data_IF_733620239356
#
_entry.id   IF_733620239356
#
_cell.length_a   1.000
_cell.length_b   1.000
_cell.length_c   1.000
_cell.angle_alpha   90.00
_cell.angle_beta   90.00
_cell.angle_gamma   90.00
#
_symmetry.space_group_name_H-M   'P 1'
#
loop_
_entity.id
_entity.type
_entity.pdbx_description
1 polymer ?
#
# COMPACT_ATOMS: atom_id res chain seq x y z
N UNK A 1 8.64 16.85 -9.26
CA UNK A 1 8.06 15.63 -8.07
C UNK A 1 6.01 16.05 -8.23
N UNK A 2 5.56 14.92 -8.36
CA UNK A 2 4.10 15.32 -8.01
C UNK A 2 3.57 15.92 -7.09
N UNK A 3 2.95 16.79 -7.04
CA UNK A 3 2.42 17.58 -5.72
C UNK A 3 1.18 17.20 -4.52
N UNK A 4 1.60 16.58 -4.00
CA UNK A 4 0.82 16.13 -2.91
C UNK A 4 -0.10 17.43 -2.05
N UNK A 5 -1.15 17.16 -2.05
CA UNK A 5 -2.32 17.79 -1.26
C UNK A 5 -1.98 17.22 0.29
N UNK A 6 -1.56 17.95 1.42
CA UNK A 6 -0.93 18.04 2.69
C UNK A 6 -2.50 18.57 3.10
N UNK A 7 -2.55 17.39 4.46
CA UNK A 7 -3.76 18.16 5.18
C UNK A 7 -3.38 19.48 6.33
N UNK A 8 -4.51 20.35 6.58
CA UNK A 8 -4.27 21.23 7.13
C UNK A 8 -4.99 20.93 8.58
N UNK A 9 -3.62 21.28 9.46
CA UNK A 9 -3.51 21.15 10.82
C UNK A 9 -3.61 22.58 11.79
N UNK A 10 -4.11 23.04 12.79
CA UNK A 10 -4.21 23.43 13.36
C UNK A 10 -2.60 23.77 14.34
N UNK A 11 -2.63 24.68 15.34
CA UNK A 11 -1.04 24.34 15.68
C UNK A 11 -0.80 23.52 17.19
N UNK A 12 -2.59 23.53 17.51
CA UNK A 12 -2.79 22.45 18.89
C UNK A 12 -2.73 20.74 18.25
N UNK A 13 -3.67 20.72 16.65
CA UNK A 13 -3.60 19.65 16.47
C UNK A 13 -2.25 19.08 16.31
N UNK A 14 -1.39 19.89 15.30
CA UNK A 14 0.11 19.77 14.80
C UNK A 14 0.89 19.37 16.08
N UNK A 15 0.27 19.62 17.29
CA UNK A 15 1.52 19.83 18.48
C UNK A 15 1.10 18.04 18.95
N UNK A 16 -0.13 17.54 18.80
CA UNK A 16 -0.86 16.37 19.48
C UNK A 16 0.10 15.61 18.54
N UNK A 17 0.08 15.52 16.78
CA UNK A 17 0.10 14.61 16.10
C UNK A 17 1.60 14.75 15.73
N UNK A 18 2.11 15.64 16.35
CA UNK A 18 4.08 15.08 15.94
C UNK A 18 4.43 13.80 17.39
N UNK A 19 3.52 13.37 18.45
CA UNK A 19 3.64 12.90 19.52
C UNK A 19 3.72 11.14 19.06
N UNK A 20 3.19 10.96 17.74
CA UNK A 20 2.44 10.13 17.18
C UNK A 20 3.11 9.47 15.62
N UNK A 21 3.24 10.39 14.61
CA UNK A 21 3.73 10.59 13.83
C UNK A 21 4.81 11.16 13.07
N UNK A 22 5.92 10.52 12.36
CA UNK A 22 7.36 10.76 11.64
C UNK A 22 7.46 12.31 11.03
N UNK A 23 5.88 12.39 10.48
CA UNK A 23 6.19 13.43 9.48
C UNK A 23 4.09 13.79 9.71
N UNK A 24 4.10 15.20 8.64
CA UNK A 24 2.85 15.95 8.84
C UNK A 24 2.07 16.44 7.72
N UNK A 25 3.12 16.24 6.74
CA UNK A 25 2.78 17.22 5.70
C UNK A 25 3.61 16.40 4.40
N UNK A 26 3.84 15.29 4.28
CA UNK A 26 4.44 14.23 3.40
C UNK A 26 3.37 13.49 3.73
N UNK A 27 3.16 12.43 2.13
CA UNK A 27 2.36 11.24 2.04
C UNK A 27 2.71 10.26 2.48
N UNK A 28 4.38 9.87 3.16
CA UNK A 28 4.81 8.73 3.55
C UNK A 28 4.94 9.23 5.27
N UNK A 29 4.45 8.25 5.87
CA UNK A 29 4.67 8.28 7.30
C UNK A 29 4.54 7.27 7.88
N UNK A 30 5.38 7.20 9.40
CA UNK A 30 5.25 6.24 10.22
C UNK A 30 4.34 6.59 11.56
N UNK A 31 3.74 5.93 12.06
CA UNK A 31 3.26 5.42 13.33
C UNK A 31 4.16 5.25 14.78
N UNK A 32 4.33 6.40 15.64
CA UNK A 32 5.47 6.03 16.76
C UNK A 32 4.43 6.12 17.93
N UNK A 33 5.19 5.87 18.77
CA UNK A 33 4.72 6.07 20.26
C UNK A 33 3.13 5.76 20.42
N UNK A 34 2.59 4.67 19.53
CA UNK A 34 1.05 4.50 19.71
C UNK A 34 0.87 3.02 20.38
N UNK A 35 0.25 2.19 21.20
CA UNK A 35 -0.09 0.93 21.30
C UNK A 35 -0.48 0.47 20.05
N UNK A 36 0.07 -1.17 19.98
CA UNK A 36 0.20 -1.44 18.73
C UNK A 36 -1.73 -2.03 18.20
N UNK A 37 -2.89 -2.38 19.23
CA UNK A 37 -3.94 -2.33 19.37
C UNK A 37 -4.57 -0.75 18.54
N UNK A 38 -4.02 0.21 18.99
CA UNK A 38 -4.43 1.53 18.32
C UNK A 38 -4.11 1.64 16.63
N UNK A 39 -2.56 1.23 16.70
CA UNK A 39 -2.03 1.33 15.38
C UNK A 39 -2.85 0.31 14.20
N UNK A 40 -3.16 -0.72 14.53
CA UNK A 40 -4.29 -2.00 13.99
C UNK A 40 -5.79 -1.51 13.79
N UNK A 41 -6.10 -0.57 14.52
CA UNK A 41 -7.86 -0.33 14.79
C UNK A 41 -7.59 0.92 13.42
N UNK A 42 -6.51 1.57 14.04
CA UNK A 42 -6.89 2.90 13.38
C UNK A 42 -6.50 2.72 11.67
N UNK A 43 -5.62 1.88 11.39
CA UNK A 43 -5.60 1.27 9.89
C UNK A 43 -6.84 0.82 9.39
N UNK A 44 -7.29 -0.41 9.92
CA UNK A 44 -8.74 -0.82 9.60
C UNK A 44 -9.94 -0.11 9.86
N UNK A 45 -9.99 1.19 9.98
CA UNK A 45 -10.99 2.03 9.77
C UNK A 45 -10.29 3.16 8.70
N UNK A 46 -8.96 3.15 8.55
CA UNK A 46 -8.16 4.19 7.18
C UNK A 46 -8.94 3.43 5.79
N UNK A 47 -8.93 1.75 5.77
CA UNK A 47 -9.43 1.57 5.05
C UNK A 47 -10.67 1.55 4.46
N UNK A 48 -11.62 2.60 5.39
CA UNK A 48 -13.11 2.95 5.04
C UNK A 48 -13.47 3.84 4.88
N UNK A 49 -12.18 4.76 5.02
CA UNK A 49 -12.90 6.05 5.27
C UNK A 49 -12.33 7.06 4.08
N UNK A 50 -12.77 8.28 4.37
CA UNK A 50 -12.12 9.13 2.79
C UNK A 50 -11.51 10.10 3.63
N UNK A 51 -11.03 10.82 5.11
CA UNK A 51 -10.23 11.02 5.83
C UNK A 51 -8.32 10.98 5.52
N UNK A 52 -7.43 11.42 5.45
CA UNK A 52 -6.85 11.20 6.14
C UNK A 52 -5.96 10.21 7.32
N UNK A 53 -5.38 9.34 7.41
CA UNK A 53 -4.58 9.13 8.49
C UNK A 53 -4.83 9.52 9.72
N UNK A 54 -4.23 11.03 9.75
CA UNK A 54 -3.62 11.71 10.97
C UNK A 54 -5.30 12.57 11.13
N UNK A 55 -5.81 13.05 10.13
CA UNK A 55 -7.10 13.33 10.72
C UNK A 55 -8.27 12.63 11.05
N UNK A 56 -8.45 11.41 10.61
CA UNK A 56 -8.92 9.99 11.57
C UNK A 56 -8.46 9.55 12.72
N UNK A 57 -7.21 9.70 13.02
CA UNK A 57 -6.82 9.76 14.57
C UNK A 57 -7.17 10.83 15.45
N UNK A 58 -7.23 12.38 15.13
CA UNK A 58 -7.68 13.49 16.11
C UNK A 58 -9.12 13.18 15.79
N UNK A 59 -9.99 12.88 14.45
CA UNK A 59 -11.17 12.64 15.24
C UNK A 59 -11.78 11.89 15.88
N UNK A 60 -11.04 10.44 16.10
CA UNK A 60 -11.54 9.41 16.25
C UNK A 60 -11.03 8.65 17.48
N UNK A 61 -9.26 8.70 17.39
CA UNK A 61 -9.05 7.71 18.55
C UNK A 61 -8.03 8.82 19.75
N UNK A 62 -7.66 10.11 19.29
CA UNK A 62 -6.59 10.97 20.29
C UNK A 62 -7.67 10.89 21.53
N UNK A 63 -8.88 11.22 21.62
CA UNK A 63 -9.66 11.21 22.67
C UNK A 63 -9.92 10.34 23.86
N UNK A 64 -9.61 9.48 23.69
CA UNK A 64 -9.70 7.48 24.28
C UNK A 64 -8.02 7.33 24.52
N UNK A 65 -7.06 8.40 24.17
CA UNK A 65 -5.34 8.04 24.43
C UNK A 65 -5.24 8.59 26.15
N UNK A 66 -5.41 7.90 27.03
CA UNK A 66 -4.58 8.01 28.08
C UNK A 66 -3.25 9.20 27.73
N UNK A 67 -3.21 10.37 27.60
CA UNK A 67 -2.44 11.00 27.79
C UNK A 67 -1.10 11.46 29.04
N UNK A 68 -1.78 10.71 30.32
CA UNK A 68 -0.86 10.91 31.44
C UNK A 68 0.46 10.12 31.40
N UNK A 69 0.66 9.14 30.32
CA UNK A 69 1.82 7.89 30.62
C UNK A 69 2.78 8.29 29.77
N UNK A 70 2.77 9.14 28.79
CA UNK A 70 3.85 9.37 28.03
C UNK A 70 4.72 10.29 28.21
N UNK A 71 5.17 11.03 29.36
CA UNK A 71 5.93 12.10 30.11
C UNK A 71 6.88 11.10 30.95
N UNK A 72 7.21 10.62 31.04
CA UNK A 72 7.77 9.57 31.93
C UNK A 72 8.75 8.06 31.27
N UNK A 73 8.64 7.69 29.94
CA UNK A 73 9.32 6.34 29.40
C UNK A 73 10.03 7.44 28.69
N UNK A 74 11.60 7.50 29.40
CA UNK A 74 12.66 8.10 28.37
C UNK A 74 13.61 6.84 27.76
N UNK A 75 12.64 6.35 26.35
CA UNK A 75 13.08 5.15 25.42
C UNK A 75 14.14 5.67 25.07
N UNK A 76 15.15 6.87 25.17
CA UNK A 76 16.80 6.52 24.41
C UNK A 76 17.81 6.36 25.74
N UNK A 77 17.58 5.98 26.56
CA UNK A 77 18.25 5.40 27.75
C UNK A 77 18.39 3.81 27.52
N UNK A 78 19.87 3.82 26.92
CA UNK A 78 20.30 2.39 25.93
C UNK A 78 20.13 1.98 24.53
N UNK A 79 18.92 2.70 24.03
CA UNK A 79 19.14 2.93 22.44
C UNK A 79 20.42 3.03 21.82
N UNK A 80 21.26 3.57 21.89
CA UNK A 80 22.56 3.51 21.36
C UNK A 80 23.27 2.54 21.22
N UNK A 81 24.13 1.76 22.65
CA UNK A 81 24.12 0.14 22.78
C UNK A 81 23.91 -0.85 22.10
N UNK A 82 22.47 -0.88 22.43
CA UNK A 82 21.51 -1.39 21.42
C UNK A 82 21.83 -1.52 19.66
N UNK A 83 21.40 0.13 19.40
CA UNK A 83 21.89 -0.01 17.94
C UNK A 83 23.76 -0.18 17.41
N UNK A 84 24.25 -0.20 18.33
CA UNK A 84 26.15 -0.86 17.97
C UNK A 84 25.91 -2.34 18.24
N UNK A 85 25.15 -2.45 18.88
CA UNK A 85 25.10 -4.14 19.42
C UNK A 85 24.65 -4.84 17.92
N UNK A 86 23.15 -4.15 17.72
CA UNK A 86 22.19 -4.98 16.32
C UNK A 86 23.47 -4.31 14.74
N UNK A 87 24.03 -2.92 14.97
CA UNK A 87 24.97 -2.91 13.95
C UNK A 87 26.18 -4.17 13.47
N UNK A 88 26.96 -4.52 14.53
CA UNK A 88 28.08 -5.73 14.49
C UNK A 88 27.34 -6.85 14.14
N UNK A 89 26.24 -7.54 14.86
CA UNK A 89 25.55 -8.25 14.26
C UNK A 89 25.06 -8.84 13.16
N UNK A 90 23.94 -7.60 12.98
CA UNK A 90 23.53 -7.34 11.32
C UNK A 90 24.69 -7.42 10.07
N UNK A 91 25.68 -6.69 10.48
CA UNK A 91 26.74 -6.14 9.28
C UNK A 91 27.82 -7.33 9.36
N UNK A 92 28.35 -7.52 10.33
CA UNK A 92 29.12 -8.41 10.14
C UNK A 92 28.89 -9.93 9.90
N UNK A 93 27.96 -10.56 10.31
CA UNK A 93 27.55 -12.19 9.99
C UNK A 93 26.65 -12.03 9.28
N UNK A 94 25.69 -11.23 8.85
CA UNK A 94 24.76 -11.57 7.74
C UNK A 94 23.79 -12.61 8.41
N UNK A 95 23.16 -12.22 9.87
CA UNK A 95 22.35 -12.56 10.18
C UNK A 95 20.57 -11.76 9.92
N UNK A 96 19.91 -11.78 8.72
CA UNK A 96 18.89 -11.58 8.15
C UNK A 96 17.68 -12.09 8.99
N UNK A 97 17.83 -12.81 10.03
CA UNK A 97 16.51 -12.48 10.63
C UNK A 97 16.09 -12.08 11.62
N UNK A 98 17.34 -11.00 11.97
CA UNK A 98 17.02 -10.26 13.33
C UNK A 98 16.43 -9.00 12.45
N UNK A 99 16.57 -8.77 11.20
CA UNK A 99 15.86 -7.92 10.49
C UNK A 99 14.05 -8.00 10.18
N UNK A 100 13.61 -9.31 10.92
CA UNK A 100 12.12 -9.98 10.96
C UNK A 100 11.85 -9.49 12.35
N UNK A 101 12.54 -9.38 13.51
CA UNK A 101 11.88 -8.86 14.72
C UNK A 101 11.84 -7.07 15.13
N UNK A 102 11.80 -6.46 14.08
CA UNK A 102 11.69 -4.80 14.57
C UNK A 102 10.26 -4.74 13.19
N UNK A 103 9.19 -4.18 13.52
CA UNK A 103 8.42 -3.70 12.43
C UNK A 103 7.63 -2.34 12.71
N UNK A 104 7.58 -1.87 11.47
CA UNK A 104 6.45 -0.76 11.63
C UNK A 104 5.17 -0.70 11.11
N UNK A 105 4.82 0.00 11.38
CA UNK A 105 3.28 0.39 10.60
C UNK A 105 3.43 1.48 10.08
N UNK A 106 3.39 1.59 8.79
CA UNK A 106 3.49 2.94 7.58
C UNK A 106 2.25 3.46 7.07
N UNK A 107 2.06 4.55 7.19
CA UNK A 107 1.01 4.99 5.85
C UNK A 107 1.70 5.77 4.50
N UNK A 108 0.96 4.81 3.82
CA UNK A 108 1.03 5.67 1.86
C UNK A 108 0.36 5.88 1.50
N UNK A 109 -0.05 7.48 1.59
CA UNK A 109 -0.94 7.96 1.11
C UNK A 109 -0.96 8.75 -0.42
N UNK A 110 -1.45 8.87 -1.20
CA UNK A 110 -2.04 9.30 -2.63
C UNK A 110 -1.08 8.20 -3.62
N UNK A 111 -1.06 7.45 -3.00
CA UNK A 111 0.02 6.50 -4.20
C UNK A 111 -1.51 6.18 -5.33
N UNK A 112 -0.63 6.02 -6.86
CA UNK A 112 -1.38 5.81 -7.74
C UNK A 112 -2.19 4.37 -7.77
N UNK A 113 -2.95 3.92 -8.42
CA UNK A 113 -3.63 2.29 -8.11
C UNK A 113 -2.24 1.22 -8.93
N UNK A 114 -1.42 1.65 -9.56
CA UNK A 114 -0.72 1.11 -9.98
C UNK A 114 0.89 0.91 -8.94
N UNK A 115 1.02 2.39 -7.88
CA UNK A 115 2.32 2.02 -6.98
C UNK A 115 1.12 1.41 -6.03
N UNK A 116 -0.03 1.24 -5.62
CA UNK A 116 -0.58 0.53 -4.75
C UNK A 116 -0.30 -1.11 -5.05
N UNK A 117 -0.23 -1.51 -6.29
CA UNK A 117 -0.08 -2.90 -6.58
C UNK A 117 1.70 -3.45 -6.27
N UNK A 118 2.63 -2.27 -6.26
CA UNK A 118 3.72 -2.49 -6.33
C UNK A 118 4.06 -2.31 -4.86
N UNK A 119 3.42 -1.42 -4.07
CA UNK A 119 3.59 -1.45 -2.63
C UNK A 119 2.81 -2.99 -1.64
N UNK A 120 1.80 -3.53 -2.55
CA UNK A 120 0.79 -4.64 -1.77
C UNK A 120 1.95 -6.21 -2.04
N UNK A 121 3.19 -5.88 -3.07
CA UNK A 121 3.11 -7.33 -3.73
C UNK A 121 3.92 -8.31 -2.68
N UNK A 122 4.75 -7.30 -1.41
CA UNK A 122 5.72 -8.54 -0.39
C UNK A 122 4.56 -9.30 0.51
N UNK A 123 5.06 -10.40 0.10
CA UNK A 123 3.64 -11.90 1.15
C UNK A 123 4.17 -11.97 2.37
N UNK A 124 4.89 -11.51 3.16
CA UNK A 124 5.24 -11.60 4.42
C UNK A 124 5.39 -10.11 4.78
N UNK A 125 4.35 -9.51 4.45
CA UNK A 125 4.05 -8.07 5.26
C UNK A 125 2.26 -8.29 4.70
N UNK A 126 1.40 -7.12 6.21
CA UNK A 126 0.07 -6.96 5.93
C UNK A 126 -0.42 -5.56 5.64
N UNK A 127 -1.48 -5.26 4.92
CA UNK A 127 -1.38 -4.56 4.09
C UNK A 127 -3.26 -4.33 4.02
N UNK A 128 -3.47 -2.50 4.09
CA UNK A 128 -5.11 -2.24 4.10
C UNK A 128 -4.92 -1.01 3.36
N UNK A 129 -5.55 -1.15 1.69
CA UNK A 129 -5.91 -0.32 1.34
C UNK A 129 -6.95 0.23 1.35
N UNK A 130 -7.42 1.72 0.97
CA UNK A 130 -8.41 2.18 0.77
C UNK A 130 -9.46 1.29 -0.12
N UNK A 131 -11.12 0.94 0.27
CA UNK A 131 -11.42 0.56 -0.64
C UNK A 131 -12.18 1.18 -1.63
N UNK A 132 -12.15 0.64 -2.83
CA UNK A 132 -13.19 1.59 -4.16
C UNK A 132 -14.44 0.89 -3.66
N UNK A 133 -14.44 -0.51 -3.45
CA UNK A 133 -15.92 -1.01 -3.08
C UNK A 133 -16.93 -0.62 -1.85
N UNK A 134 -16.52 0.81 -1.49
CA UNK A 134 -16.78 0.81 0.07
C UNK A 134 -16.66 3.00 0.06
N UNK A 135 -16.01 3.30 -0.41
CA UNK A 135 -15.38 4.67 -0.73
C UNK A 135 -15.78 4.85 -1.99
N UNK A 136 -16.34 6.42 -2.43
CA UNK A 136 -16.32 6.97 -3.52
C UNK A 136 -14.87 7.73 -3.79
N UNK A 137 -14.22 7.37 -5.22
CA UNK A 137 -13.51 8.55 -5.52
C UNK A 137 -13.52 9.58 -5.98
N UNK A 138 -14.63 10.29 -5.98
CA UNK A 138 -15.03 11.42 -6.78
C UNK A 138 -14.97 12.60 -6.02
N UNK A 139 -14.44 12.51 -4.60
CA UNK A 139 -14.24 13.62 -4.41
C UNK A 139 -13.11 14.22 -5.04
N UNK A 140 -12.59 15.79 -4.66
CA UNK A 140 -11.20 16.52 -4.99
C UNK A 140 -10.54 16.48 -3.92
N UNK A 141 -9.90 16.00 -3.88
CA UNK A 141 -7.95 16.71 -3.33
C UNK A 141 -7.53 18.14 -3.91
N UNK A 142 -7.40 18.80 -3.02
CA UNK A 142 -7.08 20.55 -3.01
C UNK A 142 -7.80 20.92 -4.23
N UNK A 143 -9.15 20.68 -4.30
CA UNK A 143 -9.86 21.23 -5.50
C UNK A 143 -9.82 20.15 -6.91
N UNK A 144 -8.95 19.48 -6.87
CA UNK A 144 -8.85 18.69 -8.22
C UNK A 144 -9.29 16.71 -8.15
N UNK A 145 -9.32 16.40 -8.65
CA UNK A 145 -9.51 14.73 -9.10
C UNK A 145 -8.42 14.17 -8.36
N UNK A 146 -8.73 12.83 -7.62
CA UNK A 146 -7.70 12.10 -7.18
C UNK A 146 -7.03 11.07 -8.45
N UNK A 147 -6.12 11.82 -9.36
CA UNK A 147 -5.42 10.63 -10.10
C UNK A 147 -3.82 11.52 -9.73
N UNK A 148 -3.00 10.32 -10.03
CA UNK A 148 -1.80 10.65 -10.21
C UNK A 148 -1.23 11.62 -11.23
N UNK A 149 -0.66 12.72 -11.07
CA UNK A 149 0.03 13.95 -12.73
C UNK A 149 1.44 13.46 -12.22
N UNK A 150 2.16 12.55 -13.32
CA UNK A 150 3.51 12.22 -13.47
C UNK A 150 3.75 13.54 -14.58
N UNK A 151 4.86 14.21 -13.32
CA UNK A 151 5.28 15.74 -14.17
C UNK A 151 5.53 15.43 -15.45
N UNK A 152 6.50 14.78 -15.70
CA UNK A 152 6.77 14.53 -17.43
C UNK A 152 5.66 14.33 -18.06
N UNK A 153 4.59 13.50 -17.81
CA UNK A 153 3.47 13.45 -18.92
C UNK A 153 2.94 14.98 -18.89
N UNK A 154 2.80 15.43 -17.93
CA UNK A 154 1.61 16.92 -17.69
C UNK A 154 2.48 17.94 -18.08
N UNK A 155 3.93 18.56 -17.95
CA UNK A 155 4.52 19.34 -18.51
C UNK A 155 5.18 18.75 -20.44
N UNK A 156 4.75 17.51 -20.78
CA UNK A 156 4.83 17.17 -22.38
C UNK A 156 3.81 17.46 -23.02
N UNK A 157 3.99 17.15 -24.48
CA UNK A 157 2.83 17.23 -25.25
C UNK A 157 1.45 17.06 -25.24
N UNK A 158 1.31 15.89 -24.13
CA UNK A 158 -0.01 15.13 -23.97
C UNK A 158 -0.33 15.53 -22.62
N UNK A 159 0.12 16.76 -22.25
CA UNK A 159 -0.22 17.00 -20.68
C UNK A 159 -1.58 17.30 -20.26
N UNK A 160 -2.14 18.58 -21.06
CA UNK A 160 -3.49 18.62 -21.65
C UNK A 160 -4.56 17.98 -21.75
N UNK A 161 -4.11 16.72 -22.86
CA UNK A 161 -5.11 15.98 -23.03
C UNK A 161 -5.61 14.68 -21.95
N UNK A 162 -3.99 14.18 -21.19
CA UNK A 162 -3.77 13.60 -20.29
C UNK A 162 -5.01 14.64 -19.03
N UNK A 163 -5.04 15.20 -18.71
CA UNK A 163 -5.81 16.18 -17.98
C UNK A 163 -7.15 15.94 -18.08
N UNK A 164 -7.28 16.65 -19.44
CA UNK A 164 -8.73 16.41 -19.75
C UNK A 164 -9.42 14.94 -20.10
N UNK A 165 -9.06 14.16 -20.02
CA UNK A 165 -9.23 12.61 -20.56
C UNK A 165 -9.60 12.26 -19.54
N UNK A 166 -8.67 12.14 -17.92
CA UNK A 166 -8.93 11.81 -16.87
C UNK A 166 -9.88 12.73 -16.14
N UNK A 167 -9.62 14.30 -16.41
CA UNK A 167 -11.13 14.66 -15.60
C UNK A 167 -12.35 14.00 -16.50
N UNK A 168 -12.36 14.07 -17.66
CA UNK A 168 -13.90 13.22 -18.25
C UNK A 168 -14.04 12.13 -17.27
N UNK A 169 -13.19 11.30 -17.21
CA UNK A 169 -13.48 9.98 -16.87
C UNK A 169 -13.96 9.92 -15.42
N UNK A 170 -13.44 10.84 -14.41
CA UNK A 170 -14.06 11.20 -12.85
C UNK A 170 -15.21 12.20 -13.31
N UNK A 171 -15.75 12.83 -13.77
CA UNK A 171 -16.65 13.11 -13.92
C UNK A 171 -18.15 12.21 -15.03
N UNK A 172 -17.45 11.14 -15.65
CA UNK A 172 -18.26 10.18 -15.99
C UNK A 172 -18.51 9.04 -15.06
N UNK A 173 -17.47 8.87 -14.01
CA UNK A 173 -17.04 8.08 -12.53
C UNK A 173 -18.56 8.40 -11.64
N UNK A 174 -18.46 10.47 -11.67
CA UNK A 174 -19.11 10.37 -10.42
C UNK A 174 -21.00 10.29 -10.84
N UNK A 175 -20.66 10.68 -12.49
CA UNK A 175 -22.10 10.79 -12.64
C UNK A 175 -22.75 8.95 -12.50
N UNK A 176 -21.67 7.99 -12.77
CA UNK A 176 -22.28 6.64 -12.71
C UNK A 176 -22.40 6.12 -11.27
N UNK A 177 -21.90 7.09 -10.16
CA UNK A 177 -21.85 6.16 -8.84
C UNK A 177 -23.63 6.89 -8.42
N UNK A 178 -23.67 8.06 -8.84
CA UNK A 178 -25.08 8.31 -8.25
C UNK A 178 -26.41 7.70 -9.20
N UNK A 179 -25.85 7.53 -10.48
CA UNK A 179 -27.19 7.05 -11.32
C UNK A 179 -27.42 5.19 -10.84
N UNK A 180 -26.56 4.25 -10.99
CA UNK A 180 -26.23 2.92 -10.60
C UNK A 180 -26.91 2.69 -8.82
N UNK A 181 -26.64 3.75 -8.16
CA UNK A 181 -26.63 4.21 -6.70
C UNK A 181 -28.30 3.98 -6.28
N UNK A 182 -28.71 4.83 -7.04
CA UNK A 182 -30.42 4.73 -7.09
C UNK A 182 -30.94 3.77 -8.20
N UNK A 183 -30.44 3.37 -8.99
CA UNK A 183 -30.86 1.58 -9.60
C UNK A 183 -30.66 0.59 -8.91
N UNK A 184 -30.07 0.27 -7.71
CA UNK A 184 -29.66 -0.82 -7.30
C UNK A 184 -30.33 -0.58 -5.81
N UNK A 185 -30.74 0.71 -5.26
CA UNK A 185 -31.75 1.29 -4.69
C UNK A 185 -33.46 0.69 -4.79
N UNK A 186 -33.24 1.05 -6.04
CA UNK A 186 -35.07 0.90 -6.85
C UNK A 186 -35.38 -0.77 -7.12
N UNK A 187 -33.77 -1.57 -7.22
CA UNK A 187 -34.32 -3.11 -7.58
C UNK A 187 -33.76 -4.22 -6.47
N UNK A 188 -33.41 -3.59 -5.46
CA UNK A 188 -32.81 -4.70 -4.28
C UNK A 188 -33.83 -4.09 -3.31
N UNK A 189 -34.47 -4.87 -2.98
CA UNK A 189 -35.69 -4.64 -1.23
C UNK A 189 -34.80 -5.10 -0.44
N UNK A 190 -35.12 -3.56 0.80
CA UNK A 190 -34.36 -3.64 2.04
C UNK A 190 -35.17 -4.96 2.76
N UNK A 191 -34.39 -5.69 3.55
CA UNK A 191 -35.23 -6.89 4.36
C UNK A 191 -35.65 -6.28 5.68
N UNK A 192 -36.53 -7.24 5.97
CA UNK A 192 -37.87 -6.51 6.71
C UNK A 192 -37.20 -6.37 8.10
N UNK A 193 -35.57 -6.85 8.50
CA UNK A 193 -35.53 -6.67 9.37
C UNK A 193 -33.82 -5.42 10.02
N UNK A 194 -33.57 -5.22 8.35
CA UNK A 194 -32.29 -4.32 7.79
C UNK A 194 -32.85 -2.79 8.40
N UNK A 195 -31.99 -2.50 9.22
CA UNK A 195 -32.15 -1.21 9.11
C UNK A 195 -31.67 -0.26 8.13
N UNK A 196 -32.51 0.94 7.87
CA UNK A 196 -32.37 2.12 6.82
C UNK A 196 -30.91 2.27 6.50
N UNK A 197 -30.02 2.30 7.61
CA UNK A 197 -28.38 2.84 7.65
C UNK A 197 -27.85 1.63 6.79
N UNK A 198 -27.88 0.71 7.37
CA UNK A 198 -27.53 -1.16 6.75
C UNK A 198 -27.84 -1.06 5.42
N UNK A 199 -28.62 -0.61 4.76
CA UNK A 199 -29.60 -0.82 3.75
C UNK A 199 -28.84 0.25 2.73
N UNK A 200 -28.50 1.37 3.10
CA UNK A 200 -28.37 2.08 2.25
C UNK A 200 -26.56 2.05 2.41
N UNK A 201 -25.80 1.52 3.23
CA UNK A 201 -24.23 1.15 3.22
C UNK A 201 -24.48 0.38 2.30
N UNK A 202 -25.09 -1.04 2.48
CA UNK A 202 -24.68 -1.56 1.19
C UNK A 202 -25.34 -1.71 -0.45
N UNK A 203 -26.38 -1.19 -0.49
CA UNK A 203 -26.40 -0.80 -1.71
C UNK A 203 -25.36 0.02 -2.23
N UNK A 204 -25.34 1.35 -1.26
CA UNK A 204 -23.93 2.16 -2.10
C UNK A 204 -22.84 1.30 -2.53
N UNK A 205 -22.51 0.57 -1.47
CA UNK A 205 -21.38 -0.52 -1.55
C UNK A 205 -21.19 -1.46 -2.92
N UNK A 206 -22.89 -2.18 -3.76
CA UNK A 206 -23.15 -3.01 -4.90
C UNK A 206 -22.89 -1.77 -5.78
N UNK A 207 -23.16 -0.59 -5.52
CA UNK A 207 -23.17 0.32 -6.82
C UNK A 207 -21.66 0.75 -7.26
N UNK A 208 -20.88 0.85 -5.60
CA UNK A 208 -19.71 1.30 -6.26
C UNK A 208 -18.63 0.53 -6.63
N UNK A 209 -18.95 -0.72 -6.15
CA UNK A 209 -18.66 -2.03 -6.56
C UNK A 209 -18.77 -2.52 -8.69
N UNK A 210 -19.92 -1.87 -8.64
CA UNK A 210 -20.05 -1.69 -10.17
C UNK A 210 -19.48 -1.12 -10.93
N UNK A 211 -19.22 0.23 -10.50
CA UNK A 211 -18.80 1.54 -11.17
C UNK A 211 -17.24 1.17 -11.20
N UNK A 212 -16.45 0.74 -10.63
CA UNK A 212 -15.58 0.98 -10.03
C UNK A 212 -14.54 0.93 -10.93
N UNK A 213 -14.77 -0.03 -12.40
CA UNK A 213 -13.80 -0.20 -13.36
C UNK A 213 -13.85 0.65 -14.49
N UNK A 214 -14.18 1.98 -14.25
CA UNK A 214 -14.37 3.04 -14.90
C UNK A 214 -12.95 4.15 -14.09
N UNK A 215 -12.75 3.66 -13.00
CA UNK A 215 -11.75 4.32 -11.86
C UNK A 215 -10.17 4.44 -13.64
N UNK A 216 -9.84 5.09 -13.57
CA UNK A 216 -8.46 4.99 -14.31
C UNK A 216 -6.93 4.33 -13.04
N UNK A 217 -6.25 3.96 -13.82
CA UNK A 217 -5.18 3.06 -13.44
C UNK A 217 -4.59 4.48 -12.33
N UNK A 218 -4.56 5.41 -13.01
CA UNK A 218 -3.78 6.46 -12.16
C UNK A 218 -4.30 7.34 -10.85
N UNK A 219 -5.62 6.46 -10.92
CA UNK A 219 -6.50 6.88 -9.17
C UNK A 219 -5.86 6.81 -8.18
N UNK A 220 -5.86 7.84 -7.05
CA UNK A 220 -4.91 7.44 -6.49
C UNK A 220 -5.71 7.27 -5.00
N UNK A 221 -4.82 6.26 -4.49
CA UNK A 221 -5.61 5.75 -3.10
C UNK A 221 -4.33 5.77 -2.16
N UNK A 222 -4.75 5.18 -0.88
CA UNK A 222 -4.23 5.53 0.65
C UNK A 222 -3.82 3.80 0.91
N UNK A 223 -2.27 3.39 1.48
CA UNK A 223 -2.52 2.26 2.06
C UNK A 223 -1.59 1.93 3.06
N UNK A 224 -2.56 1.58 4.28
CA UNK A 224 -1.41 1.04 5.93
C UNK A 224 -1.20 0.03 5.37
N UNK A 225 0.84 0.15 5.82
CA UNK A 225 1.59 -1.36 5.31
C UNK A 225 1.38 -1.86 7.21
N UNK A 226 2.20 -2.96 7.25
CA UNK A 226 3.03 -3.26 8.85
C UNK A 226 3.75 -4.47 8.17
N UNK A 227 5.21 -4.42 8.37
CA UNK A 227 5.94 -4.72 8.23
C UNK A 227 7.43 -4.85 8.97
N UNK A 228 8.23 -6.20 8.82
CA UNK A 228 9.86 -5.85 9.27
C UNK A 228 10.72 -5.19 8.61
N UNK A 229 11.67 -5.00 9.24
CA UNK A 229 12.81 -4.28 8.29
C UNK A 229 12.96 -5.26 7.24
N UNK A 230 13.27 -6.10 6.89
CA UNK A 230 13.38 -7.12 6.05
C UNK A 230 12.60 -7.76 4.76
N UNK A 231 11.28 -6.92 5.30
CA UNK A 231 10.18 -6.95 4.64
C UNK A 231 10.19 -5.92 3.68
N UNK A 232 10.53 -4.36 4.56
CA UNK A 232 10.69 -3.46 3.70
C UNK A 232 11.93 -3.35 3.13
N UNK A 233 12.78 -4.01 3.64
CA UNK A 233 14.29 -3.97 2.84
C UNK A 233 14.09 -4.35 0.97
N UNK A 234 13.90 -5.72 1.64
CA UNK A 234 13.09 -6.35 0.20
C UNK A 234 12.03 -5.50 -0.91
N UNK A 235 11.42 -4.33 -0.30
CA UNK A 235 10.31 -3.87 -0.76
C UNK A 235 11.40 -2.34 -1.43
N UNK A 236 11.97 -1.96 -0.67
CA UNK A 236 12.72 -0.67 -1.25
C UNK A 236 13.53 -1.08 -2.46
N UNK A 237 14.42 -2.04 -1.82
CA UNK A 237 15.16 -2.82 -3.17
C UNK A 237 14.20 -2.85 -4.43
N UNK A 238 13.50 -3.76 -4.79
CA UNK A 238 12.26 -4.07 -5.49
C UNK A 238 11.69 -2.41 -6.06
N UNK A 239 11.40 -1.35 -5.31
CA UNK A 239 11.10 -0.54 -6.04
C UNK A 239 11.84 0.49 -6.29
N UNK A 240 13.22 0.70 -6.54
CA UNK A 240 14.11 1.77 -6.27
C UNK A 240 14.47 0.73 -7.85
N UNK A 241 14.65 -0.36 -7.94
CA UNK A 241 14.79 -0.82 -9.07
C UNK A 241 13.87 -1.14 -10.12
N UNK A 242 12.85 0.13 -9.93
CA UNK A 242 11.16 -0.07 -11.02
C UNK A 242 11.58 0.63 -11.64
N UNK A 243 11.11 0.43 -13.09
CA UNK A 243 11.11 1.73 -14.33
C UNK A 243 10.49 2.93 -13.87
N UNK A 244 9.12 2.81 -13.16
CA UNK A 244 8.44 3.76 -12.83
C UNK A 244 8.79 4.83 -12.08
N UNK A 245 8.95 6.33 -12.35
CA UNK A 245 9.44 7.20 -11.26
C UNK A 245 8.62 7.67 -10.33
N UNK A 246 7.28 7.40 -10.28
CA UNK A 246 6.27 7.14 -9.37
C UNK A 246 6.71 6.17 -7.72
N UNK A 247 7.41 4.95 -8.52
CA UNK A 247 8.01 3.97 -7.59
C UNK A 247 9.27 4.29 -6.72
N UNK A 248 10.05 4.72 -7.64
CA UNK A 248 11.31 4.97 -6.97
C UNK A 248 11.33 6.38 -6.15
N UNK A 249 10.51 7.48 -6.81
CA UNK A 249 10.38 8.42 -5.28
C UNK A 249 9.57 8.50 -4.54
N UNK A 250 8.58 7.34 -4.04
CA UNK A 250 8.12 6.95 -3.53
C UNK A 250 8.91 6.04 -2.45
N UNK A 251 10.13 5.14 -3.18
CA UNK A 251 10.67 3.92 -1.95
C UNK A 251 11.87 5.42 -1.39
N UNK A 252 12.24 6.65 -1.79
CA UNK A 252 12.83 7.44 -1.40
C UNK A 252 12.18 8.02 -0.35
N UNK A 253 10.87 8.65 -0.29
CA UNK A 253 10.04 9.34 0.97
C UNK A 253 9.75 7.95 1.92
N UNK A 254 9.96 6.39 1.76
CA UNK A 254 9.53 5.17 2.45
C UNK A 254 10.70 5.06 3.31
N UNK A 255 12.20 5.18 2.72
CA UNK A 255 13.27 4.71 2.83
C UNK A 255 13.83 6.02 4.49
N UNK A 256 13.28 7.40 3.90
CA UNK A 256 13.37 8.48 5.13
C UNK A 256 12.36 8.21 6.12
N UNK A 257 10.92 8.14 6.28
CA UNK A 257 10.36 7.66 7.26
C UNK A 257 10.53 6.43 8.09
N UNK A 258 11.16 4.97 7.41
CA UNK A 258 11.28 4.17 8.03
C UNK A 258 12.26 4.07 9.07
N UNK A 259 13.63 5.12 8.23
CA UNK A 259 15.00 5.04 8.91
C UNK A 259 14.95 6.04 10.30
N UNK A 260 13.51 6.62 10.63
CA UNK A 260 13.28 7.61 11.91
C UNK A 260 12.58 6.48 12.80
N UNK A 261 12.19 5.32 12.39
CA UNK A 261 12.05 4.22 13.41
C UNK A 261 12.71 3.09 13.46
N UNK A 262 13.46 2.46 12.58
CA UNK A 262 14.31 1.12 12.62
C UNK A 262 15.48 1.58 11.54
N UNK A 263 16.24 2.40 11.98
CA UNK A 263 17.84 2.93 11.30
C UNK A 263 18.32 1.71 11.20
N UNK A 264 18.56 1.10 11.30
CA UNK A 264 19.99 -0.24 11.93
C UNK A 264 19.18 -0.97 10.82
N UNK A 265 18.17 -1.32 10.23
CA UNK A 265 17.40 -2.37 9.44
C UNK A 265 17.72 -1.94 8.14
N UNK A 266 17.96 -0.62 7.71
CA UNK A 266 17.52 -0.12 6.57
C UNK A 266 19.07 0.39 6.05
N UNK A 267 19.89 0.25 6.74
CA UNK A 267 21.00 0.77 6.22
C UNK A 267 22.05 0.91 5.23
N UNK A 268 21.59 -0.65 4.76
CA UNK A 268 22.08 -0.90 3.55
C UNK A 268 21.74 -0.89 1.78
N UNK A 269 20.47 -0.81 1.98
CA UNK A 269 19.47 -0.37 0.73
C UNK A 269 19.84 0.23 -0.47
N UNK A 270 20.48 1.58 -0.02
CA UNK A 270 21.16 2.69 -0.33
C UNK A 270 23.01 2.69 -0.68
N UNK A 271 23.35 1.48 0.08
CA UNK A 271 24.81 1.73 -0.19
C UNK A 271 25.02 0.91 -0.93
N UNK A 272 26.04 2.00 -1.98
CA UNK A 272 26.87 1.46 -3.67
C UNK A 272 26.92 -0.22 -3.38
N UNK A 273 27.76 -0.17 -2.51
CA UNK A 273 28.19 -2.02 -2.74
C UNK A 273 27.60 -2.93 -2.36
N UNK A 274 25.95 -2.54 -1.96
CA UNK A 274 25.13 -3.16 -1.58
C UNK A 274 23.76 -3.72 -2.00
N UNK A 275 22.83 -2.44 -1.91
CA UNK A 275 21.32 -2.41 -1.91
C UNK A 275 21.37 -1.97 -3.28
N UNK A 276 22.58 -0.84 -3.48
CA UNK A 276 22.90 0.06 -4.65
C UNK A 276 23.26 -1.34 -5.70
N UNK A 277 24.14 -2.49 -5.69
CA UNK A 277 23.96 -3.22 -6.64
C UNK A 277 22.98 -4.18 -6.69
N UNK A 278 22.38 -4.45 -5.29
CA UNK A 278 21.23 -5.52 -6.00
C UNK A 278 20.11 -4.45 -6.73
N UNK A 279 19.34 -3.64 -6.11
CA UNK A 279 18.65 -2.82 -7.38
C UNK A 279 19.36 -2.32 -8.69
N UNK A 280 20.41 -2.06 -8.81
CA UNK A 280 21.01 -2.58 -10.55
C UNK A 280 20.76 -3.84 -10.98
N UNK A 281 21.48 -4.90 -10.13
CA UNK A 281 21.35 -6.02 -10.67
C UNK A 281 19.40 -6.22 -11.35
N UNK A 282 18.69 -5.86 -10.35
CA UNK A 282 17.15 -5.98 -10.91
C UNK A 282 16.60 -5.43 -11.44
N UNK A 283 17.03 -4.44 -11.78
CA UNK A 283 16.25 -3.55 -13.44
C UNK A 283 17.42 -4.26 -14.40
N UNK A 284 18.91 -4.82 -14.34
CA UNK A 284 19.59 -5.07 -15.63
C UNK A 284 18.98 -6.55 -15.53
N UNK A 285 18.47 -7.32 -14.74
CA UNK A 285 17.74 -8.41 -15.25
C UNK A 285 16.32 -8.04 -15.80
N UNK A 286 15.60 -7.00 -15.52
CA UNK A 286 14.26 -7.06 -15.82
C UNK A 286 14.42 -6.18 -16.96
N UNK A 287 15.18 -5.41 -17.45
CA UNK A 287 15.56 -4.66 -18.92
C UNK A 287 15.77 -5.92 -19.93
N UNK A 288 16.88 -6.49 -19.23
CA UNK A 288 17.83 -7.42 -20.43
C UNK A 288 16.66 -8.62 -20.36
N UNK A 289 15.79 -8.98 -19.96
CA UNK A 289 15.21 -10.19 -19.71
C UNK A 289 13.67 -9.60 -20.79
N UNK A 290 13.75 -7.99 -21.20
CA UNK A 290 12.77 -7.42 -21.62
C UNK A 290 12.88 -7.55 -23.31
N UNK A 291 13.99 -7.16 -23.23
CA UNK A 291 14.87 -6.94 -24.45
C UNK A 291 15.09 -8.01 -25.41
N UNK A 292 15.48 -9.14 -24.47
CA UNK A 292 15.63 -10.66 -25.03
C UNK A 292 14.00 -11.22 -25.46
N UNK A 293 13.10 -11.35 -24.54
CA UNK A 293 11.36 -11.31 -25.05
C UNK A 293 10.81 -10.41 -26.41
N UNK A 294 11.17 -9.09 -26.25
CA UNK A 294 10.97 -8.46 -27.47
C UNK A 294 11.41 -8.58 -28.61
N UNK A 295 12.67 -8.79 -28.76
CA UNK A 295 13.59 -9.65 -29.69
C UNK A 295 13.21 -11.38 -30.54
N UNK A 296 12.82 -12.10 -29.94
CA UNK A 296 12.35 -13.03 -29.82
C UNK A 296 11.10 -12.97 -30.73
N UNK A 297 9.95 -12.54 -29.66
CA UNK A 297 8.69 -12.54 -29.43
C UNK A 297 7.92 -11.32 -29.83
N UNK A 298 8.39 -10.52 -30.21
CA UNK A 298 7.88 -8.78 -30.25
C UNK A 298 7.08 -8.72 -32.00
N UNK A 299 7.87 -9.54 -32.76
CA UNK A 299 7.00 -9.93 -34.48
C UNK A 299 6.17 -10.80 -34.29
N UNK A 300 5.62 -11.50 -33.23
CA UNK A 300 4.82 -12.53 -33.10
C UNK A 300 3.48 -12.09 -32.81
N UNK A 301 1.91 -12.37 -34.08
CA UNK A 301 0.72 -11.68 -33.77
C UNK A 301 0.16 -12.27 -32.65
N UNK A 302 -0.82 -11.92 -32.28
CA UNK A 302 -1.09 -12.90 -31.21
C UNK A 302 -2.27 -13.83 -31.69
N UNK A 303 -2.56 -15.51 -31.72
CA UNK A 303 -3.72 -15.47 -32.22
C UNK A 303 -4.62 -15.46 -31.37
N UNK A 304 -6.31 -15.50 -31.87
CA UNK A 304 -7.39 -14.93 -31.43
C UNK A 304 -7.42 -15.66 -30.33
N UNK A 305 -7.79 -16.06 -29.07
CA UNK A 305 -8.16 -16.77 -27.90
C UNK A 305 -9.06 -16.19 -27.18
N UNK A 306 -9.87 -17.32 -26.41
CA UNK A 306 -11.36 -17.23 -25.85
C UNK A 306 -10.28 -16.16 -24.38
N UNK A 307 -10.85 -15.15 -23.95
CA UNK A 307 -11.03 -14.23 -22.25
C UNK A 307 -10.43 -14.65 -21.31
N UNK A 308 -10.82 -16.08 -21.42
CA UNK A 308 -10.33 -17.01 -20.22
C UNK A 308 -9.98 -18.70 -20.97
N UNK A 309 -9.14 -19.07 -20.97
CA UNK A 309 -8.50 -20.61 -21.13
C UNK A 309 -7.67 -21.48 -19.62
N UNK A 310 -8.27 -22.20 -19.48
CA UNK A 310 -7.14 -22.80 -18.68
C UNK A 310 -5.99 -24.04 -19.60
N UNK A 311 -5.12 -23.05 -19.02
CA UNK A 311 -3.78 -23.54 -20.12
C UNK A 311 -3.12 -25.47 -19.22
N UNK A 312 -3.28 -25.00 -18.25
CA UNK A 312 -2.89 -26.14 -17.28
C UNK A 312 -3.32 -26.33 -15.85
N UNK A 313 -3.51 -27.65 -15.10
CA UNK A 313 -3.43 -27.77 -14.20
C UNK A 313 -3.00 -29.07 -13.53
N UNK A 314 -3.08 -29.40 -12.04
CA UNK A 314 -2.62 -30.68 -11.74
C UNK A 314 -3.67 -31.63 -11.57
N UNK A 315 -4.10 -32.29 -12.33
CA UNK A 315 -4.94 -33.80 -12.03
C UNK A 315 -5.37 -34.33 -11.01
N UNK A 316 -4.09 -34.32 -10.48
CA UNK A 316 -3.58 -34.76 -8.42
C UNK A 316 -3.80 -34.01 -7.74
N UNK A 317 -4.19 -33.10 -8.11
CA UNK A 317 -4.23 -31.75 -7.07
C UNK A 317 -4.64 -31.93 -5.69
N UNK A 318 -6.10 -32.71 -5.74
CA UNK A 318 -6.70 -32.94 -4.77
C UNK A 318 -6.46 -33.79 -3.60
N UNK A 319 -5.87 -35.15 -4.48
CA UNK A 319 -4.99 -36.25 -3.37
C UNK A 319 -3.78 -35.40 -3.10
N UNK A 320 -2.95 -34.71 -3.69
CA UNK A 320 -1.75 -33.82 -3.24
C UNK A 320 -2.31 -33.03 -1.95
N UNK A 321 -3.05 -32.16 -2.45
CA UNK A 321 -3.64 -31.66 -0.86
C UNK A 321 -4.55 -32.18 0.17
N UNK A 322 -4.94 -33.68 0.09
CA UNK A 322 -5.12 -34.80 1.06
C UNK A 322 -3.72 -35.06 1.72
N UNK A 323 -2.90 -35.85 0.98
CA UNK A 323 -1.86 -36.23 1.62
C UNK A 323 -0.83 -35.43 2.25
N UNK A 324 -1.00 -33.58 1.78
CA UNK A 324 -0.19 -32.46 2.49
C UNK A 324 -1.09 -32.52 4.04
N UNK A 325 -2.55 -33.05 4.26
CA UNK A 325 -2.78 -32.46 5.30
C UNK A 325 -3.15 -33.93 6.07
N UNK A 326 -2.96 -35.24 5.75
CA UNK A 326 -2.70 -35.99 6.18
C UNK A 326 -1.22 -36.49 7.08
N UNK A 327 0.07 -35.47 5.87
CA UNK A 327 1.03 -35.73 6.46
C UNK A 327 1.68 -35.19 7.74
N UNK A 328 0.92 -33.66 8.31
CA UNK A 328 1.40 -33.46 9.53
C UNK A 328 0.70 -34.02 10.44
N UNK A 329 -0.46 -35.11 10.51
CA UNK A 329 -0.67 -36.09 11.25
C UNK A 329 -0.58 -37.78 11.20
N UNK A 330 0.67 -38.10 10.12
CA UNK A 330 1.05 -39.08 10.09
C UNK A 330 2.49 -39.21 9.96
N UNK A 331 2.56 -40.51 10.44
CA UNK A 331 4.37 -41.04 10.57
C UNK A 331 4.99 -41.53 9.56
N UNK A 332 3.70 -41.53 8.51
CA UNK A 332 4.24 -42.05 7.00
C UNK A 332 4.95 -40.79 6.18
N UNK A 333 6.02 -41.34 5.38
CA UNK A 333 6.22 -40.20 3.79
C UNK A 333 5.19 -40.01 3.13
N UNK A 334 5.14 -38.33 3.06
CA UNK A 334 4.25 -37.73 2.26
C UNK A 334 4.28 -38.84 0.87
N UNK A 335 4.86 -39.36 0.17
CA UNK A 335 5.55 -40.25 -1.23
C UNK A 335 4.24 -41.35 -0.30
N UNK A 336 4.01 -42.40 0.43
CA UNK A 336 3.32 -43.18 1.39
C UNK A 336 1.33 -42.52 1.41
N UNK A 337 1.11 -41.51 1.36
CA UNK A 337 0.07 -40.88 1.76
C UNK A 337 -0.72 -40.62 0.16
#
# INVERSE_FOLDING_TARGET
MSVYVPEQFTPDEAAVLRRYFTNLDLPVFALVNLPEVVKGALFARYSRTAKSLRRLFLDEFVGDLDLAGDETVDATVGVSRAEELYERIFVEYGDDSVAQLGGVHLACEQASNVLTKILEWGRLMSYLEQSTRYISYDARLGGRYRYYRDPEVCSGPLGTRYVGDMDRMFDTYSELVDKVTNHVRATVPRGANDSDFIYRQATRAKALDAVRGVLPAASLSNVGIYGTGQGYEALLLRMRAHPLPEARAYADMMLSELRKVIPTFLRRVDMPERGGRWSQYLADNASNTGDLVDEYFGIVEPEPAAEVTLVDFDPDGEDKLLAAICYSSSHLPESQL
#
